data_IF_869095611824
#
_entry.id   IF_869095611824
#
_cell.length_a   1.000
_cell.length_b   1.000
_cell.length_c   1.000
_cell.angle_alpha   90.00
_cell.angle_beta   90.00
_cell.angle_gamma   90.00
#
_symmetry.space_group_name_H-M   'P 1'
#
loop_
_entity.id
_entity.type
_entity.pdbx_description
1 polymer ?
#
# COMPACT_ATOMS: atom_id res chain seq x y z
N UNK A 1 14.97 1.92 -3.52
CA UNK A 1 15.48 2.73 -4.59
C UNK A 1 14.63 2.20 -6.18
N UNK A 2 13.39 2.06 -6.40
CA UNK A 2 12.91 1.64 -7.57
C UNK A 2 13.35 2.09 -8.57
N UNK A 3 13.24 3.21 -8.52
CA UNK A 3 13.53 4.19 -10.07
C UNK A 3 15.19 3.70 -10.90
N UNK A 4 15.94 3.62 -9.44
CA UNK A 4 17.59 3.58 -10.31
C UNK A 4 17.50 2.06 -11.10
N UNK A 5 16.70 0.73 -9.80
CA UNK A 5 16.38 -0.49 -10.74
C UNK A 5 15.25 -0.50 -11.99
N UNK A 6 14.60 0.38 -12.04
CA UNK A 6 14.09 0.40 -13.31
C UNK A 6 14.81 1.04 -14.08
N UNK A 7 15.51 2.08 -14.23
CA UNK A 7 16.80 2.08 -15.23
C UNK A 7 17.87 1.46 -15.43
N UNK A 8 18.40 0.62 -14.67
CA UNK A 8 18.94 -0.71 -14.78
C UNK A 8 18.35 -2.08 -15.67
N UNK A 9 16.74 -1.91 -15.41
CA UNK A 9 16.48 -2.92 -16.18
C UNK A 9 15.50 -2.67 -17.40
N UNK A 10 15.77 -1.15 -17.93
CA UNK A 10 15.00 -0.56 -19.09
C UNK A 10 15.25 -1.10 -20.33
N UNK A 11 16.45 -2.16 -20.25
CA UNK A 11 16.61 -2.90 -21.42
C UNK A 11 16.07 -4.06 -21.69
N UNK A 12 15.46 -4.27 -20.49
CA UNK A 12 14.56 -5.54 -20.32
C UNK A 12 13.32 -5.54 -20.64
N UNK A 13 13.29 -4.42 -20.73
CA UNK A 13 11.48 -4.28 -20.73
C UNK A 13 11.34 -4.66 -22.05
N UNK A 14 10.28 -5.68 -22.21
CA UNK A 14 9.54 -5.57 -23.63
C UNK A 14 8.16 -5.29 -23.40
N UNK A 15 7.70 -4.83 -24.79
CA UNK A 15 6.11 -4.08 -25.30
C UNK A 15 4.90 -4.99 -24.69
N UNK A 16 5.51 -6.16 -24.65
CA UNK A 16 4.13 -7.10 -24.55
C UNK A 16 3.53 -7.32 -23.32
N UNK A 17 3.66 -6.70 -22.19
CA UNK A 17 3.19 -6.10 -20.90
C UNK A 17 3.33 -4.69 -20.87
N UNK A 18 2.14 -4.16 -19.94
CA UNK A 18 1.68 -3.06 -19.69
C UNK A 18 3.28 -2.32 -18.98
N UNK A 19 3.38 -1.26 -19.19
CA UNK A 19 4.59 -0.48 -18.25
C UNK A 19 4.31 -0.08 -17.05
N UNK A 20 2.88 -0.51 -16.22
CA UNK A 20 2.47 0.15 -14.96
C UNK A 20 2.67 -1.28 -14.10
N UNK A 21 2.45 -2.88 -15.15
CA UNK A 21 2.49 -4.17 -14.68
C UNK A 21 4.42 -4.50 -14.16
N UNK A 22 5.36 -4.14 -15.11
CA UNK A 22 6.02 -4.41 -15.28
C UNK A 22 6.55 -3.56 -14.03
N UNK A 23 6.54 -2.01 -13.74
CA UNK A 23 7.08 -1.36 -12.91
C UNK A 23 6.76 -1.80 -11.01
N UNK A 24 5.65 -2.33 -11.10
CA UNK A 24 5.14 -2.58 -9.82
C UNK A 24 5.87 -4.15 -9.42
N UNK A 25 6.12 -5.09 -10.71
CA UNK A 25 6.36 -6.60 -10.25
C UNK A 25 8.43 -5.84 -9.85
N UNK A 26 8.70 -5.23 -10.14
CA UNK A 26 9.97 -4.65 -9.53
C UNK A 26 9.99 -3.77 -8.29
N UNK A 27 8.48 -2.83 -8.21
CA UNK A 27 8.66 -2.57 -6.72
C UNK A 27 8.17 -3.61 -5.79
N UNK A 28 7.52 -4.67 -6.37
CA UNK A 28 7.27 -5.87 -5.25
C UNK A 28 8.79 -6.62 -5.07
N UNK A 29 9.34 -6.96 -6.01
CA UNK A 29 10.84 -8.05 -5.51
C UNK A 29 11.32 -6.86 -4.83
N UNK A 30 11.63 -5.63 -5.07
CA UNK A 30 12.52 -4.71 -4.20
C UNK A 30 11.91 -5.15 -2.56
N UNK A 31 10.72 -4.84 -2.69
CA UNK A 31 10.23 -4.74 -0.86
C UNK A 31 9.81 -6.03 -0.64
N UNK A 32 10.51 -6.96 -1.14
CA UNK A 32 10.12 -8.64 -0.59
C UNK A 32 11.78 -8.70 -0.46
N UNK A 33 12.67 -8.19 -1.03
CA UNK A 33 13.90 -8.68 -0.47
C UNK A 33 14.46 -7.71 0.63
N UNK A 34 13.90 -6.38 0.76
CA UNK A 34 14.32 -5.47 1.88
C UNK A 34 13.61 -5.79 2.89
N UNK A 35 12.32 -6.88 2.99
CA UNK A 35 11.62 -7.31 4.36
C UNK A 35 12.35 -8.35 4.62
N UNK A 36 12.92 -9.70 3.39
CA UNK A 36 13.31 -10.69 3.81
C UNK A 36 14.51 -9.95 4.42
N UNK A 37 15.33 -8.97 3.89
CA UNK A 37 17.39 -8.70 4.38
C UNK A 37 16.47 -8.34 5.93
N UNK A 38 15.96 -7.49 6.38
CA UNK A 38 15.28 -7.11 7.38
C UNK A 38 15.18 -8.66 8.72
N UNK A 39 14.60 -9.21 8.03
CA UNK A 39 14.37 -10.46 8.94
C UNK A 39 15.31 -11.39 9.24
N UNK A 40 16.30 -11.46 8.40
CA UNK A 40 17.48 -12.22 8.60
C UNK A 40 18.89 -11.25 9.18
N UNK A 41 18.69 -10.13 9.14
CA UNK A 41 19.55 -8.80 10.17
C UNK A 41 18.43 -8.07 11.06
N UNK A 42 17.89 -8.76 12.22
CA UNK A 42 17.62 -7.73 13.23
C UNK A 42 18.63 -7.16 13.40
N UNK A 43 18.20 -5.50 12.70
CA UNK A 43 19.57 -4.38 13.04
C UNK A 43 18.99 -3.72 14.93
N UNK A 44 19.39 -4.37 15.86
CA UNK A 44 18.97 -3.78 16.99
C UNK A 44 19.33 -2.06 16.53
N UNK A 45 17.48 -1.79 17.25
CA UNK A 45 17.92 -0.20 16.79
C UNK A 45 18.73 0.51 17.89
N UNK A 46 19.41 0.66 17.06
CA UNK A 46 20.29 2.24 17.49
C UNK A 46 19.20 3.38 16.81
N UNK A 47 18.89 4.05 17.65
CA UNK A 47 18.45 5.33 17.66
C UNK A 47 18.09 5.94 15.82
N UNK A 48 16.73 6.27 15.53
CA UNK A 48 16.61 7.33 14.58
C UNK A 48 17.32 8.39 14.72
N UNK A 49 18.45 8.45 13.85
CA UNK A 49 19.01 9.88 13.90
C UNK A 49 18.05 10.66 12.82
N UNK A 50 17.72 11.65 13.73
CA UNK A 50 16.93 12.82 12.99
C UNK A 50 17.03 13.66 12.19
N UNK A 51 17.63 12.97 10.87
CA UNK A 51 18.23 13.78 9.66
C UNK A 51 16.67 14.58 9.67
N UNK A 52 16.65 16.04 10.36
CA UNK A 52 16.45 16.75 9.76
C UNK A 52 16.03 17.15 8.38
N UNK A 53 15.13 16.46 7.46
CA UNK A 53 14.72 17.06 6.46
C UNK A 53 13.60 18.70 7.03
N UNK A 54 14.86 19.88 6.58
CA UNK A 54 14.55 21.53 6.73
C UNK A 54 12.85 21.18 5.35
N UNK A 55 12.18 21.84 6.41
CA UNK A 55 10.50 22.90 5.79
C UNK A 55 10.74 22.75 4.64
N UNK A 56 10.25 21.98 3.48
CA UNK A 56 9.56 22.81 2.48
C UNK A 56 7.80 22.29 3.03
N UNK A 57 7.11 23.25 2.75
CA UNK A 57 5.84 22.53 3.24
C UNK A 57 5.37 22.40 2.14
N UNK A 58 4.67 21.77 1.93
CA UNK A 58 3.69 20.71 0.79
C UNK A 58 3.05 21.79 -0.24
N UNK A 59 3.19 21.06 -1.32
CA UNK A 59 2.53 21.91 -2.30
C UNK A 59 0.91 22.07 -2.05
N UNK A 60 0.50 23.35 -1.29
CA UNK A 60 -0.63 23.25 -1.13
C UNK A 60 -1.48 23.31 -2.59
N UNK A 61 -2.25 21.86 -3.10
CA UNK A 61 -3.46 22.17 -3.94
C UNK A 61 -4.45 22.53 -3.13
N UNK A 62 -5.37 23.52 -3.77
CA UNK A 62 -6.31 24.32 -2.89
C UNK A 62 -7.63 23.06 -3.35
N UNK A 63 -7.72 22.07 -2.64
CA UNK A 63 -9.11 21.35 -2.69
C UNK A 63 -9.80 22.34 -2.70
N UNK A 64 -10.84 23.32 -3.43
CA UNK A 64 -11.90 24.06 -3.44
C UNK A 64 -12.66 23.32 -3.03
N UNK A 65 -13.54 22.20 -1.89
CA UNK A 65 -14.56 21.89 -1.17
C UNK A 65 -14.23 22.26 -0.16
N UNK A 66 -15.11 23.31 0.65
CA UNK A 66 -14.80 23.91 2.02
C UNK A 66 -15.97 22.51 2.78
N UNK A 67 -15.31 21.59 3.07
CA UNK A 67 -15.82 20.98 4.11
C UNK A 67 -15.60 22.24 5.62
N UNK A 68 -16.33 22.09 6.20
CA UNK A 68 -16.16 22.82 7.95
C UNK A 68 -15.01 21.88 8.82
N UNK A 69 -14.52 22.85 9.74
CA UNK A 69 -13.17 21.92 10.27
C UNK A 69 -13.18 20.72 11.28
N UNK A 70 -14.58 20.60 11.33
CA UNK A 70 -14.64 18.75 12.10
C UNK A 70 -14.78 18.09 11.14
N UNK A 71 -15.77 18.49 9.99
CA UNK A 71 -15.12 17.08 8.71
C UNK A 71 -13.70 17.13 8.19
N UNK A 72 -13.13 17.90 8.67
CA UNK A 72 -11.82 17.45 7.97
C UNK A 72 -11.03 17.02 9.08
N UNK A 73 -11.32 16.96 10.32
CA UNK A 73 -10.80 15.99 11.52
C UNK A 73 -11.71 15.11 11.39
N UNK A 74 -12.70 14.30 11.09
CA UNK A 74 -13.48 13.15 11.09
C UNK A 74 -13.15 12.77 9.92
N UNK A 75 -12.40 13.21 8.84
CA UNK A 75 -11.99 12.97 7.46
C UNK A 75 -10.34 11.95 7.77
N UNK A 76 -9.64 12.88 8.84
CA UNK A 76 -8.09 12.64 8.65
C UNK A 76 -8.10 11.15 9.61
N UNK A 77 -9.12 11.11 10.72
CA UNK A 77 -9.31 10.12 11.86
C UNK A 77 -9.63 8.86 11.09
N UNK A 78 -10.44 9.36 9.87
CA UNK A 78 -10.94 7.78 9.01
C UNK A 78 -10.47 7.45 8.10
N UNK A 79 -9.02 8.16 7.83
CA UNK A 79 -8.11 8.08 6.89
C UNK A 79 -7.10 7.14 7.71
N UNK A 80 -6.59 7.25 8.75
CA UNK A 80 -5.34 7.26 9.06
C UNK A 80 -6.21 5.89 10.16
N UNK A 81 -7.34 5.93 10.21
CA UNK A 81 -7.94 3.83 10.44
C UNK A 81 -7.69 3.33 9.08
N UNK A 82 -8.20 3.63 8.02
CA UNK A 82 -8.02 3.06 7.01
C UNK A 82 -6.07 2.82 6.55
N UNK A 83 -5.82 3.70 6.57
CA UNK A 83 -4.55 3.11 6.71
C UNK A 83 -3.67 2.12 7.48
N UNK A 84 -3.83 2.12 9.22
CA UNK A 84 -4.02 0.80 9.84
C UNK A 84 -4.64 -0.77 9.50
N UNK A 85 -5.87 -0.30 9.25
CA UNK A 85 -6.52 -1.41 9.20
C UNK A 85 -5.98 -1.93 7.28
N UNK A 86 -5.41 -1.32 6.38
CA UNK A 86 -4.64 -1.84 5.35
C UNK A 86 -3.21 -2.28 6.03
N UNK A 87 -2.02 -1.58 6.45
CA UNK A 87 -1.44 -2.13 7.28
C UNK A 87 -1.38 -3.41 8.01
N UNK A 88 -2.44 -3.58 8.58
CA UNK A 88 -2.50 -4.79 9.67
C UNK A 88 -3.20 -6.25 8.48
N UNK A 89 -3.15 -6.03 7.27
CA UNK A 89 -3.35 -7.16 6.44
C UNK A 89 -2.29 -8.14 5.78
N UNK A 90 -2.43 -9.11 6.02
CA UNK A 90 -1.33 -10.15 5.66
C UNK A 90 -1.13 -9.46 4.38
N UNK A 91 0.55 -9.71 4.15
CA UNK A 91 0.96 -9.06 2.92
C UNK A 91 0.54 -9.31 1.59
N UNK A 92 0.13 -10.31 1.52
CA UNK A 92 -0.20 -10.71 0.32
C UNK A 92 -1.51 -10.50 -0.29
N UNK A 93 -2.28 -10.14 1.09
CA UNK A 93 -3.71 -9.71 1.12
C UNK A 93 -3.50 -7.71 0.56
N UNK A 94 -2.70 -7.54 1.86
CA UNK A 94 -2.37 -5.79 1.42
C UNK A 94 -2.19 -5.26 0.15
N UNK A 95 -0.96 -6.39 -0.77
CA UNK A 95 -0.68 -6.00 -1.85
C UNK A 95 -1.61 -6.35 -2.92
N UNK A 96 -2.27 -7.31 -2.78
CA UNK A 96 -3.85 -7.84 -3.39
C UNK A 96 -4.83 -6.11 -3.64
N UNK A 97 -4.85 -5.82 -2.33
CA UNK A 97 -5.82 -5.08 -2.35
C UNK A 97 -5.07 -3.40 -2.71
N UNK A 98 -4.17 -3.32 -2.72
CA UNK A 98 -3.10 -1.86 -3.02
C UNK A 98 -3.40 -1.97 -4.97
N UNK A 99 -2.89 -3.16 -4.78
CA UNK A 99 -2.92 -3.04 -6.66
C UNK A 99 -4.37 -3.15 -7.25
N UNK A 100 -5.16 -3.57 -6.36
CA UNK A 100 -6.91 -3.53 -7.41
C UNK A 100 -7.70 -1.58 -6.97
N UNK A 101 -6.66 -1.33 -6.16
CA UNK A 101 -6.96 0.06 -6.60
C UNK A 101 -6.39 1.08 -7.66
N UNK A 102 -5.62 0.50 -8.23
CA UNK A 102 -5.09 0.71 -9.88
C UNK A 102 -6.41 0.65 -10.49
N UNK A 103 -6.97 1.51 -10.76
CA UNK A 103 -7.78 1.49 -12.15
C UNK A 103 -7.81 0.74 -13.73
N UNK A 104 -6.19 0.70 -13.78
CA UNK A 104 -5.22 0.53 -14.93
C UNK A 104 -4.79 -1.06 -14.87
N UNK A 105 -5.32 -1.55 -13.75
CA UNK A 105 -4.58 -3.13 -13.82
C UNK A 105 -5.92 -4.07 -13.81
N UNK A 106 -5.95 -5.17 -14.83
CA UNK A 106 -6.55 -6.09 -14.93
C UNK A 106 -6.32 -6.87 -13.85
N UNK A 107 -7.15 -8.14 -13.35
CA UNK A 107 -6.89 -9.19 -12.19
C UNK A 107 -5.61 -10.14 -12.99
N UNK A 108 -5.71 -10.28 -13.96
CA UNK A 108 -4.94 -11.05 -14.97
C UNK A 108 -3.29 -10.52 -14.97
N UNK A 109 -3.32 -8.93 -14.80
CA UNK A 109 -2.14 -8.26 -14.27
C UNK A 109 -1.36 -8.03 -13.30
N UNK A 110 -2.00 -8.01 -12.05
CA UNK A 110 -2.02 -7.95 -10.74
C UNK A 110 -1.46 -9.88 -10.40
N UNK A 111 -2.53 -10.40 -11.17
CA UNK A 111 -1.90 -12.04 -10.56
C UNK A 111 -0.51 -12.03 -11.59
N UNK A 112 0.16 -11.35 -12.59
CA UNK A 112 1.42 -11.59 -12.74
C UNK A 112 2.25 -10.96 -12.08
N UNK A 113 2.09 -9.45 -11.13
CA UNK A 113 2.81 -8.65 -10.18
C UNK A 113 2.67 -9.83 -9.18
N UNK A 114 1.74 -10.30 -8.63
CA UNK A 114 1.72 -11.07 -7.26
C UNK A 114 2.33 -12.78 -7.64
N UNK A 115 2.98 -13.17 -8.59
CA UNK A 115 3.30 -14.30 -9.11
C UNK A 115 2.57 -15.46 -8.54
N UNK A 116 1.01 -15.09 -8.82
CA UNK A 116 0.15 -16.23 -8.32
C UNK A 116 -1.11 -16.32 -9.52
N UNK A 117 -1.94 -17.12 -9.71
CA UNK A 117 -2.83 -17.46 -10.50
C UNK A 117 -3.96 -16.47 -10.54
N UNK A 118 -4.85 -16.22 -11.29
CA UNK A 118 -6.39 -15.00 -11.06
C UNK A 118 -6.97 -15.46 -10.14
N UNK A 119 -7.31 -17.14 -10.16
CA UNK A 119 -8.35 -17.25 -8.96
C UNK A 119 -7.64 -16.95 -7.55
N UNK A 120 -6.14 -17.13 -7.15
CA UNK A 120 -6.26 -17.01 -5.87
C UNK A 120 -5.77 -15.24 -5.91
N UNK A 121 -5.49 -14.59 -6.79
CA UNK A 121 -5.92 -12.97 -7.03
C UNK A 121 -7.18 -12.63 -6.99
N UNK A 122 -7.78 -13.03 -7.09
CA UNK A 122 -9.59 -12.94 -6.43
C UNK A 122 -9.51 -13.35 -5.06
N UNK A 123 -9.22 -14.01 -4.78
CA UNK A 123 -9.07 -14.90 -3.21
C UNK A 123 -8.97 -14.17 -2.41
N UNK A 124 -7.67 -13.29 -2.75
CA UNK A 124 -6.54 -12.43 -1.97
C UNK A 124 -7.37 -11.33 -1.46
N UNK A 125 -8.36 -10.51 -3.08
CA UNK A 125 -8.78 -9.66 -2.46
C UNK A 125 -9.85 -9.53 -2.16
N UNK A 126 -10.39 -10.68 -1.96
CA UNK A 126 -11.55 -11.00 -1.33
C UNK A 126 -11.71 -11.19 -0.18
N UNK A 127 -10.61 -12.34 0.21
CA UNK A 127 -10.45 -11.92 2.32
C UNK A 127 -9.64 -10.82 2.29
N UNK A 128 -9.14 -9.78 1.61
CA UNK A 128 -8.18 -8.71 2.40
C UNK A 128 -9.88 -8.10 2.54
N UNK A 129 -10.65 -7.79 1.26
CA UNK A 129 -12.18 -6.95 1.16
C UNK A 129 -13.13 -7.28 2.88
N UNK A 130 -12.87 -8.08 2.94
CA UNK A 130 -13.37 -8.88 4.14
C UNK A 130 -12.82 -8.30 5.38
N UNK A 131 -11.98 -8.97 5.48
CA UNK A 131 -10.99 -8.49 6.87
C UNK A 131 -10.64 -6.99 7.38
N UNK A 132 -11.01 -6.04 6.41
CA UNK A 132 -11.20 -4.60 6.39
C UNK A 132 -12.70 -4.31 6.76
N UNK A 133 -13.23 -4.87 5.99
CA UNK A 133 -14.71 -4.80 6.49
C UNK A 133 -15.37 -5.24 7.72
N UNK A 134 -14.99 -6.02 8.27
CA UNK A 134 -14.75 -6.32 9.79
C UNK A 134 -13.94 -5.51 10.73
N UNK A 135 -13.15 -5.24 10.40
CA UNK A 135 -12.20 -4.32 11.07
C UNK A 135 -12.82 -2.85 10.91
N UNK A 136 -13.39 -1.85 10.38
CA UNK A 136 -13.93 -0.91 10.17
C UNK A 136 -15.16 -0.88 10.05
N UNK A 137 -15.92 -1.89 10.18
CA UNK A 137 -17.54 -1.53 10.77
C UNK A 137 -17.62 -1.08 12.25
N UNK A 138 -17.14 -1.70 13.07
CA UNK A 138 -17.54 -1.19 14.69
C UNK A 138 -16.69 0.00 14.64
N UNK A 139 -16.34 0.34 13.88
CA UNK A 139 -15.48 2.34 13.66
C UNK A 139 -16.77 2.99 13.08
N UNK A 140 -17.02 2.70 12.22
CA UNK A 140 -18.24 3.09 11.06
C UNK A 140 -19.42 3.16 12.12
N UNK A 141 -19.95 2.56 12.56
CA UNK A 141 -21.01 2.22 13.56
C UNK A 141 -20.82 3.05 14.87
N UNK A 142 -20.09 3.25 15.90
CA UNK A 142 -19.47 3.40 17.07
C UNK A 142 -18.55 4.51 17.34
N UNK A 143 -17.94 4.85 16.16
CA UNK A 143 -16.82 6.13 16.08
C UNK A 143 -16.14 5.68 17.29
N UNK A 144 -16.23 4.49 17.65
CA UNK A 144 -14.57 4.18 18.30
C UNK A 144 -13.98 2.50 17.62
N UNK A 145 -12.70 2.64 17.79
CA UNK A 145 -11.78 1.55 17.13
C UNK A 145 -11.46 0.34 17.88
N UNK A 146 -11.77 -0.95 17.88
CA UNK A 146 -11.44 -1.89 18.86
C UNK A 146 -10.00 -2.44 18.88
N UNK A 147 -9.31 -2.46 19.15
CA UNK A 147 -8.02 -3.19 18.61
C UNK A 147 -7.95 -4.31 18.96
N UNK A 148 -8.09 -5.76 18.40
CA UNK A 148 -7.79 -6.82 18.47
C UNK A 148 -6.41 -7.17 18.81
N UNK A 149 -6.33 -7.88 19.96
CA UNK A 149 -5.15 -8.60 20.44
C UNK A 149 -4.77 -9.30 19.59
#
# INVERSE_FOLDING_TARGET
MVFVQVFKSASRYQVASKFSTWLFTIARNLCLNEIRRRSRHPVESMEPSHTTHEDQPPPQFEDVKTASPPEHLLHGELEAKIEQAVADLPENQRLAILLCRQDELSYEEIARVLGCSVSATKSLIHRGRETLKQRLKPYLQTGVWRHSK
#
